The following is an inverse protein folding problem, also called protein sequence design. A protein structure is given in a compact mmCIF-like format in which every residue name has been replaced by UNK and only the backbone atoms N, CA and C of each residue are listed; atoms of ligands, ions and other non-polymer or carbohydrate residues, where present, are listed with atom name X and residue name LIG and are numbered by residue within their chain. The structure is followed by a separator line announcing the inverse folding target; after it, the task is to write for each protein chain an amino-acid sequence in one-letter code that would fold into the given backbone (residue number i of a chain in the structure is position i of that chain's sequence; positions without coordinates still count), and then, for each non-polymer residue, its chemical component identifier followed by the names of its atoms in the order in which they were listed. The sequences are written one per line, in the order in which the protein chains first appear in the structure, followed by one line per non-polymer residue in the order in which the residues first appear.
data_IF_774795045300
#
_entry.id   IF_774795045300
#
_cell.length_a   1.000
_cell.length_b   1.000
_cell.length_c   1.000
_cell.angle_alpha   90.00
_cell.angle_beta   90.00
_cell.angle_gamma   90.00
#
_symmetry.space_group_name_H-M   'P 1'
#
loop_
_entity.id
_entity.type
_entity.pdbx_description
1 polymer ?
#
# COMPACT_ATOMS: atom_id res chain seq x y z
N UNK A 1 9.07 1.02 4.77
CA UNK A 1 10.30 -0.02 4.17
C UNK A 1 9.83 -1.81 4.77
N UNK A 2 9.42 -1.90 6.06
CA UNK A 2 8.34 -2.98 6.35
C UNK A 2 7.43 -3.36 5.22
N UNK A 3 6.49 -3.01 4.95
CA UNK A 3 5.46 -3.43 3.74
C UNK A 3 6.41 -3.52 2.58
N UNK A 4 7.14 -2.98 2.44
CA UNK A 4 8.04 -3.09 0.42
C UNK A 4 8.65 -4.36 0.39
N UNK A 5 9.48 -4.71 1.85
CA UNK A 5 9.89 -5.54 2.12
C UNK A 5 8.87 -6.94 2.27
N UNK A 6 7.96 -6.78 3.01
CA UNK A 6 7.14 -7.68 3.29
C UNK A 6 6.36 -8.04 1.55
N UNK A 7 6.11 -6.90 0.82
CA UNK A 7 5.95 -7.43 -0.66
C UNK A 7 6.72 -7.95 -1.56
N UNK A 8 8.11 -7.82 -1.45
CA UNK A 8 8.86 -7.85 -2.26
C UNK A 8 9.84 -9.19 -2.03
N UNK A 9 9.43 -9.98 -0.62
CA UNK A 9 10.36 -10.86 -0.27
C UNK A 9 9.62 -12.03 0.36
N UNK A 10 8.45 -11.49 1.21
CA UNK A 10 7.54 -12.88 1.97
C UNK A 10 6.48 -13.53 0.71
N UNK A 11 6.59 -14.85 0.77
CA UNK A 11 5.14 -15.80 0.59
C UNK A 11 4.06 -15.59 0.34
N UNK A 12 3.93 -14.73 2.41
CA UNK A 12 2.79 -14.18 2.39
C UNK A 12 2.94 -12.14 2.94
N UNK A 13 2.12 -11.48 2.41
CA UNK A 13 2.04 -10.55 3.28
C UNK A 13 1.07 -9.90 3.59
N UNK A 14 0.80 -9.48 4.99
CA UNK A 14 -0.16 -9.12 5.85
C UNK A 14 0.01 -7.84 6.01
N UNK A 15 -0.90 -6.67 4.98
CA UNK A 15 -0.58 -5.16 5.25
C UNK A 15 -2.20 -4.69 5.59
N UNK A 16 -1.70 -4.03 7.09
CA UNK A 16 -2.68 -3.07 7.58
C UNK A 16 -3.35 -2.21 6.39
N UNK A 17 -4.54 -1.94 6.60
CA UNK A 17 -5.44 -0.88 5.50
C UNK A 17 -6.61 -0.59 6.41
N UNK A 18 -7.15 0.41 5.94
CA UNK A 18 -8.82 0.71 6.26
C UNK A 18 -9.28 1.28 5.39
N UNK A 19 -10.95 1.53 5.35
CA UNK A 19 -11.90 1.31 4.32
C UNK A 19 -12.38 3.16 4.65
N UNK A 20 -12.82 3.60 5.75
CA UNK A 20 -13.29 4.66 6.03
C UNK A 20 -12.36 5.95 5.63
N UNK A 21 -12.90 6.69 6.19
CA UNK A 21 -12.08 8.07 5.94
C UNK A 21 -10.83 8.32 6.76
N UNK A 22 -10.04 8.92 6.53
CA UNK A 22 -8.65 9.81 6.92
C UNK A 22 -9.79 10.60 8.42
N UNK A 23 -9.05 10.38 9.30
CA UNK A 23 -9.16 11.37 10.37
C UNK A 23 -8.45 12.26 10.84
N UNK A 24 -9.00 13.86 10.09
CA UNK A 24 -8.66 15.12 10.50
C UNK A 24 -9.40 15.67 11.65
N UNK A 25 -7.54 16.46 12.43
CA UNK A 25 -8.12 17.34 13.29
C UNK A 25 -7.13 18.88 12.62
N UNK A 26 -8.62 19.35 12.09
CA UNK A 26 -8.14 20.83 11.40
C UNK A 26 -7.30 22.07 12.41
N UNK A 27 -7.57 21.54 13.87
CA UNK A 27 -6.78 22.51 14.57
C UNK A 27 -5.27 22.60 14.41
N UNK A 28 -5.16 21.04 14.61
CA UNK A 28 -3.81 20.10 14.58
C UNK A 28 -2.64 20.89 13.13
N UNK A 29 -3.64 20.65 11.81
CA UNK A 29 -3.43 20.90 10.94
C UNK A 29 -2.70 22.47 10.89
N UNK A 30 -3.51 23.63 11.56
CA UNK A 30 -3.06 24.59 11.32
C UNK A 30 -2.07 24.78 12.35
N UNK A 31 -1.49 24.17 13.97
CA UNK A 31 -0.65 24.28 14.32
C UNK A 31 0.84 23.71 13.56
N UNK A 32 0.50 22.37 12.78
CA UNK A 32 1.83 22.34 11.50
C UNK A 32 1.94 23.71 10.91
N UNK A 33 0.63 24.15 10.22
CA UNK A 33 1.27 24.98 9.25
C UNK A 33 1.96 26.36 9.77
N UNK A 34 1.27 26.48 11.13
CA UNK A 34 2.15 27.88 11.40
C UNK A 34 3.68 27.92 12.44
N UNK A 35 3.60 26.48 12.29
CA UNK A 35 5.24 25.94 12.82
C UNK A 35 5.12 25.67 13.90
N UNK A 36 4.09 25.08 14.95
CA UNK A 36 4.02 25.31 16.28
C UNK A 36 4.47 23.89 16.72
N UNK A 37 3.94 22.63 15.91
CA UNK A 37 4.16 21.56 15.59
C UNK A 37 5.71 21.44 14.23
N UNK A 38 6.48 20.40 15.14
CA UNK A 38 7.34 19.93 13.99
C UNK A 38 6.43 18.88 13.01
N UNK A 39 6.73 18.70 11.43
CA UNK A 39 6.65 17.47 10.78
C UNK A 39 7.49 16.22 11.27
N UNK A 40 6.73 14.87 10.85
CA UNK A 40 7.81 13.75 11.25
C UNK A 40 8.37 13.77 9.82
N UNK A 41 9.66 13.94 9.82
CA UNK A 41 10.66 13.51 8.91
C UNK A 41 11.27 11.88 8.93
N UNK A 42 10.65 11.00 9.55
CA UNK A 42 11.09 10.07 9.67
C UNK A 42 12.66 9.40 9.48
N UNK A 43 13.11 8.72 8.61
CA UNK A 43 14.71 8.22 9.01
C UNK A 43 15.84 9.89 8.76
N UNK A 44 14.93 10.67 8.52
CA UNK A 44 15.63 12.26 8.29
C UNK A 44 15.58 13.07 9.25
N UNK A 45 14.76 12.71 10.93
CA UNK A 45 14.57 13.57 11.61
C UNK A 45 15.23 14.56 11.87
N UNK A 46 16.64 13.97 12.23
CA UNK A 46 17.78 15.14 12.44
C UNK A 46 17.88 16.21 11.52
N UNK A 47 17.37 16.48 10.74
CA UNK A 47 17.46 17.09 9.20
C UNK A 47 16.88 18.08 9.38
N UNK A 48 17.58 19.90 9.25
CA UNK A 48 16.58 21.02 9.22
C UNK A 48 15.90 20.98 8.07
N UNK A 49 14.93 20.71 7.59
CA UNK A 49 14.37 21.11 6.27
C UNK A 49 13.62 22.36 5.78
N UNK A 50 13.84 23.45 6.86
CA UNK A 50 13.27 24.50 7.02
C UNK A 50 11.85 24.96 7.82
N UNK A 51 11.41 25.72 6.89
CA UNK A 51 9.75 26.09 7.48
C UNK A 51 9.22 24.97 6.60
N UNK A 52 8.51 23.67 7.45
CA UNK A 52 6.97 23.30 6.87
C UNK A 52 6.50 23.81 5.84
N UNK A 53 6.08 23.70 4.57
CA UNK A 53 5.42 23.95 4.30
C UNK A 53 4.49 23.00 3.24
N UNK A 54 3.10 22.72 3.89
CA UNK A 54 2.08 21.58 3.56
C UNK A 54 1.80 21.34 2.53
N UNK A 55 1.73 22.16 1.52
CA UNK A 55 1.52 22.45 0.06
C UNK A 55 2.84 21.30 -1.17
N UNK A 56 3.90 21.59 -0.41
CA UNK A 56 5.15 21.21 -0.91
C UNK A 56 5.53 19.82 -0.51
N UNK A 57 5.32 19.92 1.31
CA UNK A 57 5.66 18.28 1.67
C UNK A 57 4.42 17.40 2.46
N UNK A 58 3.71 18.17 1.69
CA UNK A 58 2.26 16.73 1.94
C UNK A 58 1.40 16.19 0.67
N UNK A 59 0.85 17.65 0.37
CA UNK A 59 -0.16 17.40 -0.60
C UNK A 59 0.58 17.00 -1.89
N UNK A 60 1.68 17.85 -2.94
CA UNK A 60 2.35 17.70 -3.93
C UNK A 60 2.65 16.37 -3.94
N UNK A 61 3.13 15.80 -2.48
CA UNK A 61 3.70 14.19 -2.47
C UNK A 61 2.41 13.25 -2.59
N UNK A 62 1.32 13.92 -2.14
CA UNK A 62 0.13 12.89 -2.91
C UNK A 62 0.09 12.50 -4.38
N UNK A 63 0.44 10.46 -3.74
CA UNK A 63 0.45 10.33 -5.26
C UNK A 63 -0.81 10.15 -6.09
N UNK A 64 -1.78 10.23 -5.65
CA UNK A 64 -2.86 10.01 -6.29
C UNK A 64 -3.92 11.34 -5.90
N UNK A 65 -3.26 12.58 -5.63
CA UNK A 65 -3.50 14.37 -5.83
C UNK A 65 -4.74 14.24 -5.05
N UNK A 66 -5.40 13.36 -3.88
CA UNK A 66 -6.59 13.60 -3.09
C UNK A 66 -6.90 14.71 -2.24
N UNK A 67 -6.00 15.42 -1.95
CA UNK A 67 -5.68 16.39 -0.88
C UNK A 67 -5.67 17.79 -1.45
N UNK A 68 -6.52 18.46 -0.70
CA UNK A 68 -6.36 19.94 -1.28
C UNK A 68 -6.28 20.97 0.32
N UNK A 69 -5.80 21.62 0.38
CA UNK A 69 -5.54 22.89 1.52
C UNK A 69 -5.53 24.26 0.35
N UNK A 70 -6.90 24.76 0.90
CA UNK A 70 -7.57 26.31 1.04
C UNK A 70 -7.24 27.59 1.47
N UNK A 71 -5.69 26.84 2.70
CA UNK A 71 -5.51 28.40 3.18
C UNK A 71 -6.03 28.53 5.03
N UNK A 72 -6.61 27.24 5.02
CA UNK A 72 -7.56 27.17 6.47
C UNK A 72 -8.33 25.71 6.83
N UNK A 73 -8.07 24.85 5.77
CA UNK A 73 -9.08 23.81 5.81
C UNK A 73 -8.11 22.60 4.81
N UNK A 74 -8.09 21.63 5.61
CA UNK A 74 -7.48 20.50 4.35
C UNK A 74 -8.54 19.41 4.42
N UNK A 75 -8.65 19.13 3.63
CA UNK A 75 -9.72 18.09 2.68
C UNK A 75 -9.03 16.93 2.00
N UNK A 76 -9.42 15.73 1.91
CA UNK A 76 -8.76 14.48 1.45
C UNK A 76 -10.16 13.63 1.17
N UNK A 77 -9.88 13.87 -0.49
CA UNK A 77 -10.79 12.44 -1.06
C UNK A 77 -10.97 11.11 -0.97
N UNK A 78 -11.23 10.43 0.13
CA UNK A 78 -10.96 9.02 0.28
C UNK A 78 -11.39 7.64 -1.20
N UNK A 79 -12.04 8.47 -1.34
CA UNK A 79 -11.99 7.85 -2.50
C UNK A 79 -10.86 7.62 -3.62
N UNK A 80 -10.25 8.57 -3.21
CA UNK A 80 -8.86 8.21 -4.52
C UNK A 80 -7.83 8.56 -3.78
N UNK A 81 -7.96 8.12 -2.86
CA UNK A 81 -6.98 8.07 -1.41
C UNK A 81 -6.50 6.08 -1.57
N UNK A 82 -5.11 6.41 -1.83
CA UNK A 82 -4.49 5.37 -2.45
C UNK A 82 -3.97 4.87 -0.75
N UNK A 83 -4.31 5.44 0.49
CA UNK A 83 -3.53 5.15 1.56
C UNK A 83 -2.16 4.59 1.79
N UNK A 84 -1.13 5.48 1.09
CA UNK A 84 -0.17 5.36 1.00
C UNK A 84 0.91 5.95 2.72
N UNK A 85 0.10 6.38 3.43
CA UNK A 85 0.37 6.80 4.26
C UNK A 85 1.29 8.09 4.80
N UNK A 86 1.64 8.90 3.84
CA UNK A 86 2.35 9.74 3.71
C UNK A 86 1.82 11.19 4.36
N UNK A 87 1.52 11.75 4.43
CA UNK A 87 0.42 12.15 4.84
C UNK A 87 0.33 12.46 6.90
N UNK A 88 -0.15 10.84 7.27
CA UNK A 88 -0.44 10.77 8.47
C UNK A 88 0.47 10.19 8.49
N UNK A 89 1.82 9.72 8.10
CA UNK A 89 3.41 9.89 8.71
C UNK A 89 4.07 11.19 8.88
N UNK A 90 3.74 12.15 8.20
CA UNK A 90 4.31 13.62 8.01
C UNK A 90 3.82 14.45 9.12
N UNK A 91 2.12 13.97 9.22
CA UNK A 91 1.47 15.11 10.43
C UNK A 91 0.99 14.44 11.79
N UNK A 92 1.31 13.13 12.11
CA UNK A 92 0.58 12.12 13.21
C UNK A 92 -0.31 12.56 14.16
N UNK A 93 0.00 13.95 14.44
CA UNK A 93 -0.83 14.89 15.68
C UNK A 93 -2.01 14.92 14.94
N UNK A 94 -2.45 15.21 13.57
CA UNK A 94 -3.30 16.19 12.75
C UNK A 94 -4.24 14.91 12.10
N UNK A 95 -3.56 14.08 11.30
CA UNK A 95 -4.11 13.11 10.84
C UNK A 95 -3.64 11.23 11.61
N UNK A 96 -5.28 10.55 11.18
CA UNK A 96 -4.91 9.46 11.88
C UNK A 96 -5.66 8.42 10.72
N UNK A 97 -5.69 7.12 10.65
CA UNK A 97 -6.14 6.09 10.13
C UNK A 97 -7.77 6.18 10.28
N UNK A 98 -8.81 5.52 9.27
CA UNK A 98 -10.07 5.91 9.87
C UNK A 98 -10.17 4.19 10.95
N UNK A 99 -11.57 4.19 11.26
CA UNK A 99 -12.17 3.54 12.55
C UNK A 99 -12.20 1.82 11.71
N UNK A 100 -12.31 1.44 10.39
CA UNK A 100 -13.09 0.34 9.70
C UNK A 100 -11.32 0.28 9.55
N UNK A 101 -10.71 -0.78 10.66
CA UNK A 101 -9.29 -1.18 10.20
C UNK A 101 -9.70 -2.85 9.69
N UNK A 102 -8.39 -3.15 8.96
CA UNK A 102 -7.95 -4.40 8.42
C UNK A 102 -6.58 -4.60 7.77
N UNK A 103 -7.06 -5.37 6.80
CA UNK A 103 -5.82 -5.90 6.33
C UNK A 103 -5.74 -6.14 4.79
N UNK A 104 -4.89 -5.93 4.09
CA UNK A 104 -4.82 -6.63 2.66
C UNK A 104 -3.62 -8.03 2.50
N UNK A 105 -4.19 -8.61 2.13
CA UNK A 105 -3.15 -10.32 2.05
C UNK A 105 -2.92 -9.96 0.52
N UNK A 106 -1.63 -10.53 0.42
CA UNK A 106 -0.84 -10.32 -0.71
C UNK A 106 0.20 -11.49 -0.97
N UNK A 107 0.38 -12.23 -2.03
CA UNK A 107 1.09 -13.56 -1.98
C UNK A 107 1.39 -13.85 -2.90
N UNK A 108 3.02 -14.64 -2.60
CA UNK A 108 3.55 -15.28 -3.76
C UNK A 108 4.71 -13.93 -4.11
N UNK A 109 5.53 -12.96 -3.04
CA UNK A 109 6.92 -12.50 -3.58
C UNK A 109 7.92 -13.21 -3.47
N UNK A 110 9.00 -12.97 -3.78
CA UNK A 110 10.33 -13.78 -3.67
C UNK A 110 11.24 -12.68 -4.26
N UNK A 111 12.55 -12.70 -3.47
CA UNK A 111 13.34 -12.18 -3.70
C UNK A 111 14.57 -13.10 -5.02
N UNK A 112 15.10 -12.04 -5.69
CA UNK A 112 15.95 -12.55 -7.04
C UNK A 112 16.99 -13.95 -6.41
N UNK A 113 16.98 -15.11 -6.50
CA UNK A 113 17.70 -16.20 -5.93
C UNK A 113 18.22 -16.65 -7.03
N UNK A 114 17.08 -17.62 -7.70
CA UNK A 114 16.92 -18.39 -8.89
C UNK A 114 16.59 -18.02 -10.30
N UNK A 115 15.51 -17.57 -9.88
CA UNK A 115 14.44 -17.52 -10.94
C UNK A 115 14.09 -15.97 -11.59
N UNK A 116 14.76 -14.85 -10.74
CA UNK A 116 14.24 -13.58 -10.82
C UNK A 116 13.92 -13.01 -9.59
N UNK A 117 13.53 -12.03 -9.69
CA UNK A 117 12.59 -11.46 -8.20
C UNK A 117 11.27 -11.64 -8.64
N UNK A 118 10.31 -11.83 -7.90
CA UNK A 118 8.81 -11.53 -7.81
C UNK A 118 8.33 -10.49 -7.10
N UNK A 119 7.43 -9.91 -7.66
CA UNK A 119 6.10 -8.93 -6.71
C UNK A 119 5.08 -9.85 -5.76
N UNK A 120 4.20 -9.71 -4.52
CA UNK A 120 3.56 -9.96 -4.38
C UNK A 120 2.08 -9.85 -5.15
N UNK A 121 1.27 -10.82 -5.55
CA UNK A 121 0.33 -10.70 -6.09
C UNK A 121 -1.11 -10.36 -5.17
N UNK A 122 -2.04 -9.40 -4.98
CA UNK A 122 -3.09 -9.15 -4.47
C UNK A 122 -3.58 -10.13 -4.46
N UNK A 123 -4.26 -10.66 -3.24
CA UNK A 123 -4.78 -12.15 -3.17
C UNK A 123 -6.32 -11.16 -2.73
N UNK A 124 -6.33 -10.85 -1.08
CA UNK A 124 -7.37 -10.58 -0.56
C UNK A 124 -7.43 -8.40 -0.21
N UNK A 125 -8.37 -7.45 -1.04
CA UNK A 125 -7.99 -6.06 -1.09
C UNK A 125 -8.25 -5.56 0.71
N UNK A 126 -9.14 -6.53 1.21
CA UNK A 126 -9.28 -6.57 2.76
C UNK A 126 -10.30 -7.35 3.12
N UNK A 127 -9.52 -7.60 4.60
CA UNK A 127 -10.44 -8.48 5.71
C UNK A 127 -9.94 -7.64 6.95
N UNK A 128 -11.67 -7.84 7.92
CA UNK A 128 -11.50 -7.08 8.83
C UNK A 128 -10.05 -7.80 9.55
N UNK A 129 -9.88 -6.96 10.97
CA UNK A 129 -8.25 -7.34 11.49
C UNK A 129 -8.61 -7.21 12.78
N UNK A 130 -9.80 -8.15 13.31
CA UNK A 130 -10.04 -8.19 14.63
C UNK A 130 -9.52 -9.44 15.24
N UNK A 131 -9.51 -9.78 16.53
CA UNK A 131 -8.74 -10.33 17.28
C UNK A 131 -9.69 -11.85 17.42
N UNK A 132 -9.55 -12.89 17.57
CA UNK A 132 -8.32 -13.63 17.56
C UNK A 132 -7.19 -13.64 15.93
N UNK A 133 -7.92 -12.88 14.81
CA UNK A 133 -7.46 -12.83 13.76
C UNK A 133 -7.71 -13.61 13.24
N UNK A 134 -8.90 -14.69 13.63
CA UNK A 134 -9.26 -16.20 12.62
C UNK A 134 -9.54 -16.15 11.21
N UNK A 135 -10.33 -15.03 10.43
CA UNK A 135 -10.26 -15.20 8.86
C UNK A 135 -8.89 -14.65 8.26
N UNK A 136 -7.89 -14.36 8.96
CA UNK A 136 -6.97 -14.18 8.38
C UNK A 136 -5.91 -15.63 8.52
N UNK A 137 -6.21 -15.57 9.43
CA UNK A 137 -5.30 -17.13 9.67
C UNK A 137 -5.72 -18.38 8.75
N UNK A 138 -7.70 -18.28 8.62
CA UNK A 138 -7.90 -19.31 7.24
C UNK A 138 -7.49 -18.88 6.29
N UNK A 139 -7.40 -17.95 5.73
CA UNK A 139 -6.80 -17.32 4.46
C UNK A 139 -5.54 -18.23 4.28
N UNK A 140 -4.50 -18.06 5.27
CA UNK A 140 -3.33 -18.42 4.91
C UNK A 140 -3.11 -19.90 4.93
N UNK A 141 -4.22 -20.50 6.05
CA UNK A 141 -3.94 -21.72 6.03
C UNK A 141 -4.55 -22.68 4.86
N UNK A 142 -5.15 -22.21 4.10
CA UNK A 142 -5.89 -22.74 2.64
C UNK A 142 -4.84 -22.14 1.74
N UNK A 143 -3.99 -21.18 1.80
CA UNK A 143 -3.06 -21.30 0.53
C UNK A 143 -1.60 -22.31 0.99
N UNK A 144 -1.57 -22.58 2.26
CA UNK A 144 -0.39 -22.93 3.15
C UNK A 144 -0.63 -24.81 2.80
N UNK A 145 -1.89 -25.58 3.04
CA UNK A 145 -2.12 -26.69 2.56
C UNK A 145 -2.25 -26.87 1.06
N UNK A 146 -2.97 -25.81 0.25
CA UNK A 146 -2.11 -26.28 -0.97
C UNK A 146 -1.25 -26.69 -1.45
N UNK A 147 -0.60 -25.28 -1.17
CA UNK A 147 1.40 -25.32 -1.17
C UNK A 147 2.04 -26.50 -0.78
N UNK A 148 1.59 -27.33 0.36
CA UNK A 148 2.18 -28.51 0.68
C UNK A 148 1.54 -29.45 -0.20
N UNK A 149 0.69 -29.61 -0.37
CA UNK A 149 -0.16 -30.44 -1.70
C UNK A 149 0.21 -30.25 -2.88
N UNK A 150 0.95 -29.22 -3.57
CA UNK A 150 1.41 -29.51 -4.66
C UNK A 150 2.59 -28.65 -5.24
N UNK A 151 3.08 -28.43 -4.26
CA UNK A 151 4.55 -27.58 -4.27
C UNK A 151 5.22 -28.56 -4.60
N UNK A 152 6.81 -28.47 -5.23
CA UNK A 152 7.63 -29.05 -5.33
C UNK A 152 8.97 -28.71 -4.49
N UNK A 153 9.78 -29.62 -4.12
CA UNK A 153 11.24 -29.09 -3.51
C UNK A 153 11.82 -27.82 -4.11
N UNK A 154 11.79 -27.56 -3.26
CA UNK A 154 12.45 -26.12 -3.37
C UNK A 154 11.08 -24.89 -3.49
N UNK A 155 10.39 -25.31 -4.34
CA UNK A 155 9.35 -24.19 -4.90
C UNK A 155 8.82 -23.64 -3.95
N UNK A 156 8.88 -22.06 -4.03
CA UNK A 156 8.08 -21.17 -3.36
C UNK A 156 6.84 -21.36 -3.95
N UNK A 157 5.89 -20.44 -2.52
CA UNK A 157 4.29 -20.24 -3.17
C UNK A 157 4.30 -19.64 -4.44
N UNK A 158 5.25 -18.72 -4.74
CA UNK A 158 5.11 -17.74 -6.20
C UNK A 158 5.21 -18.41 -6.71
N UNK A 159 6.14 -18.84 -6.81
CA UNK A 159 6.75 -20.20 -8.04
C UNK A 159 5.75 -21.21 -8.65
N UNK A 160 5.16 -22.18 -7.22
CA UNK A 160 3.92 -22.80 -7.28
C UNK A 160 2.72 -21.94 -8.06
N UNK A 161 2.36 -20.69 -7.92
CA UNK A 161 1.49 -20.23 -8.37
C UNK A 161 1.72 -19.76 -9.97
N UNK A 162 2.60 -19.45 -10.07
CA UNK A 162 3.30 -19.23 -11.70
C UNK A 162 3.34 -20.63 -12.34
N UNK A 163 3.19 -21.75 -12.04
CA UNK A 163 2.89 -22.86 -12.40
C UNK A 163 2.14 -23.43 -12.87
N UNK A 164 1.57 -23.28 -11.94
CA UNK A 164 0.10 -23.50 -12.05
C UNK A 164 -1.56 -22.71 -12.09
N UNK A 165 -1.45 -21.43 -11.95
CA UNK A 165 -1.99 -20.44 -12.27
C UNK A 165 -2.25 -19.34 -11.30
N UNK A 166 -2.71 -18.35 -11.18
CA UNK A 166 -3.29 -17.31 -10.38
C UNK A 166 -4.99 -17.91 -9.80
N UNK A 167 -5.51 -18.67 -11.05
CA UNK A 167 -7.07 -18.91 -11.05
C UNK A 167 -6.68 -20.17 -9.97
N UNK A 168 -6.41 -21.00 -9.80
CA UNK A 168 -5.90 -22.41 -9.87
C UNK A 168 -6.06 -22.36 -8.23
N UNK A 169 -5.06 -20.70 -7.64
CA UNK A 169 -4.95 -20.99 -6.15
C UNK A 169 -6.51 -20.18 -5.67
N UNK A 170 -7.36 -19.27 -6.39
CA UNK A 170 -8.74 -18.48 -6.36
C UNK A 170 -9.59 -19.65 -5.67
N UNK A 171 -9.22 -20.78 -7.09
CA UNK A 171 -10.47 -21.83 -7.23
C UNK A 171 -10.12 -22.48 -5.83
N UNK A 172 -9.04 -22.94 -5.15
CA UNK A 172 -8.45 -24.16 -4.09
C UNK A 172 -9.17 -23.41 -3.18
N UNK A 173 -9.01 -22.26 -3.31
CA UNK A 173 -8.97 -21.06 -1.29
C UNK A 173 -9.92 -20.78 -1.38
N UNK A 174 -10.97 -21.06 -2.32
CA UNK A 174 -12.15 -20.15 -2.55
C UNK A 174 -12.51 -19.13 -2.63
N UNK A 175 -11.51 -18.10 -2.88
CA UNK A 175 -11.67 -16.83 -2.98
C UNK A 175 -12.27 -16.42 -3.75
N UNK A 176 -13.14 -15.47 -3.98
CA UNK A 176 -13.81 -15.16 -4.98
C UNK A 176 -12.74 -13.94 -6.25
N UNK A 177 -12.89 -14.61 -7.58
CA UNK A 177 -11.90 -13.45 -8.17
C UNK A 177 -12.24 -11.85 -8.16
N UNK A 178 -11.64 -10.74 -8.38
CA UNK A 178 -11.78 -9.25 -8.37
C UNK A 178 -11.41 -8.95 -9.93
N UNK A 179 -11.94 -8.22 -10.03
CA UNK A 179 -11.33 -7.33 -11.40
C UNK A 179 -9.83 -7.33 -11.55
N UNK A 180 -9.06 -6.93 -10.40
CA UNK A 180 -7.83 -6.38 -9.90
C UNK A 180 -6.88 -8.21 -10.12
N UNK A 181 -7.54 -9.01 -10.20
CA UNK A 181 -7.04 -10.48 -9.99
C UNK A 181 -6.84 -10.80 -11.75
N UNK A 182 -7.17 -10.35 -12.22
CA UNK A 182 -7.37 -10.09 -14.32
C UNK A 182 -7.07 -9.13 -14.72
N UNK A 183 -6.81 -7.94 -14.51
CA UNK A 183 -6.08 -6.57 -15.79
C UNK A 183 -4.58 -6.21 -14.74
N UNK A 184 -4.82 -6.25 -13.22
CA UNK A 184 -3.95 -5.78 -12.85
C UNK A 184 -3.12 -7.07 -11.87
N UNK A 185 -3.10 -8.31 -11.52
CA UNK A 185 -2.73 -9.04 -10.47
C UNK A 185 -1.82 -9.06 -9.54
N UNK A 186 -0.51 -8.53 -9.59
CA UNK A 186 -0.10 -7.70 -8.75
C UNK A 186 -0.29 -6.19 -8.16
N UNK A 187 -1.15 -5.92 -8.66
CA UNK A 187 -1.70 -4.34 -7.89
C UNK A 187 -2.65 -4.56 -6.57
N UNK A 188 -2.39 -3.57 -5.61
CA UNK A 188 -3.29 -3.60 -4.72
C UNK A 188 -4.61 -2.42 -4.80
N UNK A 189 -5.86 -2.93 -4.42
CA UNK A 189 -6.61 -1.74 -5.54
C UNK A 189 -6.53 -0.39 -4.74
N UNK A 190 -5.77 -0.32 -3.19
CA UNK A 190 -5.40 0.85 -2.16
C UNK A 190 -4.32 0.95 -2.96
N UNK A 191 -3.39 0.86 -3.53
CA UNK A 191 -2.27 1.48 -3.59
C UNK A 191 -2.51 1.66 -5.29
N UNK A 192 -3.20 1.09 -5.57
CA UNK A 192 -3.70 1.43 -7.62
C UNK A 192 -3.26 3.15 -8.32
N UNK A 193 -2.27 3.18 -9.10
CA UNK A 193 -3.05 4.60 -9.71
C UNK A 193 -3.59 3.84 -11.35
N UNK A 194 -4.63 4.57 -10.90
CA UNK A 194 -5.53 4.36 -12.11
C UNK A 194 -5.06 4.68 -13.44
N UNK A 195 -4.13 3.62 -14.39
CA UNK A 195 -3.43 3.75 -15.51
C UNK A 195 -3.55 5.06 -16.51
N UNK A 196 -5.31 5.43 -16.43
CA UNK A 196 -5.71 6.18 -16.67
C UNK A 196 -5.03 7.93 -16.51
N UNK A 197 -4.45 7.74 -15.15
CA UNK A 197 -3.92 8.85 -14.95
C UNK A 197 -2.45 8.73 -14.70
N UNK A 198 -1.52 8.17 -14.46
CA UNK A 198 -0.65 8.04 -15.14
C UNK A 198 0.18 8.25 -16.49
N UNK A 199 0.43 9.53 -16.91
CA UNK A 199 0.46 10.56 -18.18
C UNK A 199 1.70 8.91 -18.65
N UNK A 200 1.58 8.53 -19.58
CA UNK A 200 2.14 7.45 -20.54
C UNK A 200 2.12 6.44 -20.17
N UNK A 201 1.60 5.74 -19.48
CA UNK A 201 1.23 4.56 -19.00
C UNK A 201 2.58 3.96 -18.06
N UNK A 202 2.91 2.47 -18.50
CA UNK A 202 4.07 2.56 -17.72
C UNK A 202 5.52 2.58 -18.87
N UNK A 203 5.02 4.22 -19.77
CA UNK A 203 6.26 4.43 -20.57
C UNK A 203 6.64 5.99 -19.77
N UNK A 204 6.97 5.80 -18.39
CA UNK A 204 6.95 6.94 -17.70
C UNK A 204 8.76 7.51 -18.44
N UNK A 205 8.38 8.83 -18.66
CA UNK A 205 9.52 9.41 -18.87
C UNK A 205 10.67 9.59 -17.41
N UNK A 206 11.36 8.86 -17.12
CA UNK A 206 12.30 8.84 -16.10
C UNK A 206 13.05 9.88 -16.20
N UNK A 207 13.07 10.90 -16.78
CA UNK A 207 14.03 12.25 -16.72
C UNK A 207 13.15 12.90 -15.74
N UNK A 208 11.56 13.06 -16.34
CA UNK A 208 10.58 14.82 -16.05
C UNK A 208 10.21 13.32 -14.04
N UNK A 209 10.59 12.07 -14.21
CA UNK A 209 10.27 11.29 -13.18
C UNK A 209 10.89 11.71 -11.95
N UNK A 210 12.48 11.75 -12.57
CA UNK A 210 13.55 12.18 -11.01
C UNK A 210 13.55 13.57 -11.01
N UNK A 211 13.32 14.51 -12.37
CA UNK A 211 13.25 16.03 -12.10
C UNK A 211 11.77 16.12 -10.61
N UNK A 212 11.20 15.85 -10.75
CA UNK A 212 9.93 16.12 -9.95
C UNK A 212 10.06 15.42 -8.36
N UNK A 213 11.13 14.43 -8.50
CA UNK A 213 11.37 13.93 -6.89
C UNK A 213 13.09 13.70 -6.58
N UNK A 214 13.32 14.41 -7.60
CA UNK A 214 15.03 14.93 -7.04
C UNK A 214 14.26 16.12 -6.04
N UNK A 215 15.02 16.04 -5.02
CA UNK A 215 15.14 17.09 -3.71
C UNK A 215 16.52 17.02 -3.17
#
# INVERSE_FOLDING_TARGET
NGCVAAMARSDFAVVGTWKDDIKIDQSAVKEYVAGNFKPNAGAHSGRDWGKFDIQKEVIDLCPSHCMKWDGSKLSIDTKECVRCMHCINTMPRALHIGDERGASILVGAKAPILDGAQMGSLLVPFIPAEEPFDEIKAVIEKIWDWWMEEGKNRERVGETIKRLSFQKLLEVTEIPAIPQHVSTPRANPYILFKEEEVPGGWSRDIKAFRQRHQR
#
